data_IF_056103858235
#
_entry.id   IF_056103858235
#
_cell.length_a   1.000
_cell.length_b   1.000
_cell.length_c   1.000
_cell.angle_alpha   90.00
_cell.angle_beta   90.00
_cell.angle_gamma   90.00
#
_symmetry.space_group_name_H-M   'P 1'
#
loop_
_entity.id
_entity.type
_entity.pdbx_description
1 polymer ?
#
# COMPACT_ATOMS: atom_id res chain seq x y z
N UNK A 1 -14.70 10.18 -70.51
CA UNK A 1 -13.69 9.28 -69.93
C UNK A 1 -12.38 10.04 -68.91
N UNK A 2 -12.40 11.56 -69.30
CA UNK A 2 -11.61 12.18 -69.07
C UNK A 2 -11.46 12.74 -66.84
N UNK A 3 -12.97 12.69 -66.68
CA UNK A 3 -13.34 13.52 -66.00
C UNK A 3 -13.30 12.35 -64.58
N UNK A 4 -13.28 11.13 -64.72
CA UNK A 4 -12.96 10.22 -63.47
C UNK A 4 -11.08 10.10 -62.92
N UNK A 5 -10.54 10.91 -63.84
CA UNK A 5 -9.08 10.41 -63.37
C UNK A 5 -8.37 11.94 -62.49
N UNK A 6 -9.19 12.91 -62.75
CA UNK A 6 -8.69 14.23 -62.13
C UNK A 6 -9.64 14.04 -60.84
N UNK A 7 -10.43 13.42 -60.07
CA UNK A 7 -11.18 12.97 -59.22
C UNK A 7 -10.10 12.41 -57.91
N UNK A 8 -9.46 11.68 -58.26
CA UNK A 8 -8.70 10.47 -57.74
C UNK A 8 -7.64 10.89 -57.62
N UNK A 9 -6.87 11.95 -58.11
CA UNK A 9 -5.75 12.86 -58.09
C UNK A 9 -6.14 13.49 -55.97
N UNK A 10 -7.75 14.44 -56.89
CA UNK A 10 -8.12 15.33 -56.01
C UNK A 10 -8.00 14.77 -54.69
N UNK A 11 -8.83 13.69 -54.42
CA UNK A 11 -8.73 12.47 -53.12
C UNK A 11 -7.48 12.09 -52.38
N UNK A 12 -6.92 11.89 -53.24
CA UNK A 12 -5.03 11.37 -52.75
C UNK A 12 -4.27 12.28 -52.37
N UNK A 13 -4.47 13.56 -52.84
CA UNK A 13 -3.95 15.27 -52.22
C UNK A 13 -4.60 15.25 -50.95
N UNK A 14 -5.98 15.53 -50.89
CA UNK A 14 -6.75 15.74 -49.56
C UNK A 14 -6.21 14.16 -48.69
N UNK A 15 -5.86 13.39 -48.07
CA UNK A 15 -6.01 12.46 -47.77
C UNK A 15 -4.31 12.37 -47.39
N UNK A 16 -3.92 12.95 -48.32
CA UNK A 16 -2.40 12.97 -48.31
C UNK A 16 -2.27 14.50 -46.83
N UNK A 17 -3.00 15.27 -47.19
CA UNK A 17 -2.91 16.51 -46.54
C UNK A 17 -3.78 16.43 -45.06
N UNK A 18 -4.62 15.34 -45.25
CA UNK A 18 -5.44 15.10 -43.65
C UNK A 18 -4.09 14.12 -42.63
N UNK A 19 -3.55 13.39 -43.61
CA UNK A 19 -1.96 12.53 -42.86
C UNK A 19 -0.96 13.65 -42.37
N UNK A 20 -1.24 14.57 -43.03
CA UNK A 20 0.26 15.30 -42.64
C UNK A 20 -0.92 16.81 -41.47
N UNK A 21 -1.73 16.51 -41.56
CA UNK A 21 -2.16 17.61 -40.36
C UNK A 21 -2.86 17.03 -39.24
N UNK A 22 -3.11 15.32 -39.19
CA UNK A 22 -2.91 14.60 -38.31
C UNK A 22 -1.36 14.87 -37.40
N UNK A 23 -1.33 15.91 -36.94
CA UNK A 23 0.33 16.32 -36.24
C UNK A 23 0.28 14.96 -35.41
N UNK A 24 2.01 14.43 -35.77
CA UNK A 24 2.47 13.86 -35.24
C UNK A 24 3.09 14.76 -33.86
N UNK A 25 1.97 14.52 -33.23
CA UNK A 25 2.10 14.67 -31.73
C UNK A 25 3.56 13.87 -31.16
N UNK A 26 4.76 14.80 -31.91
CA UNK A 26 5.80 14.17 -30.85
C UNK A 26 5.64 14.57 -29.69
N UNK A 27 5.88 13.03 -29.05
CA UNK A 27 5.91 13.30 -27.68
C UNK A 27 6.92 13.97 -27.10
N UNK A 28 6.71 15.13 -26.80
CA UNK A 28 7.95 16.11 -26.42
C UNK A 28 8.62 14.73 -25.34
N UNK A 29 10.14 15.12 -25.91
CA UNK A 29 10.70 14.15 -25.33
C UNK A 29 10.73 14.62 -23.85
N UNK A 30 10.62 14.31 -22.91
CA UNK A 30 10.41 14.61 -21.37
C UNK A 30 11.71 14.97 -20.86
N UNK A 31 12.29 16.41 -21.49
CA UNK A 31 13.26 16.24 -20.68
C UNK A 31 13.82 16.22 -19.27
N UNK A 32 13.67 15.61 -18.73
CA UNK A 32 14.30 15.67 -17.36
C UNK A 32 14.89 16.63 -16.74
N UNK A 33 15.10 17.89 -15.92
CA UNK A 33 15.96 18.71 -15.31
C UNK A 33 16.93 17.97 -14.15
N UNK A 34 17.59 18.64 -13.38
CA UNK A 34 18.48 18.53 -12.45
C UNK A 34 17.81 18.60 -11.23
N UNK A 35 17.69 17.39 -10.05
CA UNK A 35 16.74 17.46 -9.09
C UNK A 35 18.00 17.77 -7.77
N UNK A 36 17.37 19.06 -7.16
CA UNK A 36 17.63 19.69 -6.07
C UNK A 36 18.74 18.87 -4.74
N UNK A 37 19.79 18.44 -4.32
CA UNK A 37 20.25 17.38 -3.05
C UNK A 37 19.52 18.07 -1.68
N UNK A 38 19.11 17.25 -1.07
CA UNK A 38 18.19 17.49 0.38
C UNK A 38 17.78 16.99 1.08
N UNK A 39 17.28 17.42 2.09
CA UNK A 39 15.92 16.60 3.01
C UNK A 39 14.82 16.98 2.78
N UNK A 40 14.08 16.48 2.04
CA UNK A 40 12.92 16.63 1.72
C UNK A 40 11.89 16.37 2.78
N UNK A 41 10.57 16.99 3.59
CA UNK A 41 10.04 16.41 4.55
C UNK A 41 8.57 15.77 3.72
N UNK A 42 8.62 14.44 4.21
CA UNK A 42 8.03 13.81 4.08
C UNK A 42 5.91 13.76 4.77
N UNK A 43 4.87 13.38 4.45
CA UNK A 43 3.86 13.52 5.05
C UNK A 43 2.96 12.28 4.47
N UNK A 44 2.59 11.59 6.05
CA UNK A 44 1.68 10.67 5.67
C UNK A 44 0.36 10.79 5.00
N UNK A 45 0.09 9.75 4.05
CA UNK A 45 -1.04 9.93 3.57
C UNK A 45 -2.11 8.47 3.40
N UNK A 46 -3.24 8.52 3.57
CA UNK A 46 -4.01 7.58 3.71
C UNK A 46 -5.33 7.28 2.66
N UNK A 47 -4.95 8.08 1.67
CA UNK A 47 -5.98 7.88 0.60
C UNK A 47 -5.46 7.67 -0.69
N UNK A 48 -6.22 6.37 -1.09
CA UNK A 48 -5.84 5.57 -2.38
C UNK A 48 -5.13 4.12 -2.29
N UNK A 49 -5.49 3.17 -2.84
CA UNK A 49 -4.90 1.71 -3.22
C UNK A 49 -3.92 2.25 -4.10
N UNK A 50 -2.19 1.72 -4.27
CA UNK A 50 -2.06 2.02 -5.16
C UNK A 50 -2.08 0.86 -6.55
N UNK A 51 -1.97 1.46 -8.18
CA UNK A 51 -2.17 0.57 -9.13
C UNK A 51 -0.63 0.12 -9.50
N UNK A 52 0.33 -0.08 -7.92
CA UNK A 52 1.33 -1.13 -7.81
C UNK A 52 1.46 -1.92 -7.89
N UNK A 53 0.95 -2.84 -8.30
CA UNK A 53 0.52 -4.37 -8.39
C UNK A 53 0.46 -4.63 -9.91
N UNK A 54 0.80 -5.67 -10.58
CA UNK A 54 0.93 -5.91 -11.72
C UNK A 54 -0.29 -6.74 -11.93
N UNK A 55 -1.10 -7.69 -11.07
CA UNK A 55 -2.01 -8.06 -11.03
C UNK A 55 -2.54 -8.67 -9.45
N UNK A 56 -4.26 -9.13 -9.26
CA UNK A 56 -4.38 -9.29 -8.27
C UNK A 56 -3.63 -10.27 -7.45
N UNK A 57 -3.27 -10.92 -8.05
CA UNK A 57 -2.79 -12.38 -7.61
C UNK A 57 -1.47 -12.11 -6.73
N UNK A 58 0.26 -10.99 -7.28
CA UNK A 58 1.28 -10.17 -6.64
C UNK A 58 0.47 -9.01 -5.54
N UNK A 59 -0.31 -8.84 -5.58
CA UNK A 59 -1.16 -7.54 -4.38
C UNK A 59 -1.65 -9.09 -2.65
N UNK A 60 -2.33 -9.78 -3.55
CA UNK A 60 -2.79 -10.78 -2.01
C UNK A 60 -1.81 -11.35 -1.33
N UNK A 61 -0.37 -11.57 -2.31
CA UNK A 61 0.69 -12.08 -2.23
C UNK A 61 1.62 -11.29 -1.51
N UNK A 62 1.17 -10.19 -1.43
CA UNK A 62 1.96 -9.01 -0.66
C UNK A 62 1.33 -8.60 0.60
N UNK A 63 0.23 -8.73 0.92
CA UNK A 63 -0.46 -8.66 2.17
C UNK A 63 0.43 -9.68 3.11
N UNK A 64 0.14 -8.54 4.59
CA UNK A 64 0.67 -9.76 5.59
C UNK A 64 -0.65 -10.77 5.71
N UNK A 65 -0.39 -11.76 6.04
CA UNK A 65 -1.13 -12.67 6.84
C UNK A 65 -1.14 -13.41 8.18
N UNK A 66 -2.19 -13.00 8.80
CA UNK A 66 -2.16 -13.27 10.11
C UNK A 66 -2.91 -14.62 10.70
N UNK A 67 -2.43 -15.78 10.48
CA UNK A 67 -2.95 -17.19 10.71
C UNK A 67 -3.99 -17.02 11.72
N UNK A 68 -5.09 -17.24 12.00
CA UNK A 68 -6.06 -17.15 13.81
C UNK A 68 -6.21 -18.41 14.28
N UNK A 69 -6.02 -18.68 15.27
CA UNK A 69 -6.04 -19.80 16.18
C UNK A 69 -7.31 -19.93 16.82
N UNK A 70 -8.12 -20.98 17.00
CA UNK A 70 -8.97 -20.89 18.23
C UNK A 70 -8.81 -21.15 19.52
N UNK A 71 -9.28 -20.09 20.59
CA UNK A 71 -9.09 -20.55 21.96
C UNK A 71 -7.80 -19.21 22.07
N UNK A 72 -7.01 -19.31 22.90
CA UNK A 72 -5.76 -18.40 23.63
C UNK A 72 -5.80 -17.07 23.61
N UNK A 73 -7.10 -16.75 24.63
CA UNK A 73 -7.34 -15.46 24.93
C UNK A 73 -6.91 -15.28 26.27
N UNK A 74 -6.70 -16.17 27.04
CA UNK A 74 -5.67 -16.05 28.44
C UNK A 74 -4.71 -15.39 28.06
N UNK A 75 -3.67 -15.66 27.02
CA UNK A 75 -2.53 -14.59 26.66
C UNK A 75 -2.97 -12.69 26.94
N UNK A 76 -3.68 -12.30 26.60
CA UNK A 76 -3.98 -11.25 26.59
C UNK A 76 -4.81 -10.35 27.74
N UNK A 77 -4.76 -9.50 27.90
CA UNK A 77 -5.06 -9.05 29.16
C UNK A 77 -6.71 -7.94 29.21
N UNK A 78 -7.17 -7.72 29.95
CA UNK A 78 -8.76 -6.68 30.19
C UNK A 78 -9.68 -7.40 28.58
N UNK A 79 -9.45 -8.57 28.86
CA UNK A 79 -10.00 -9.10 27.49
C UNK A 79 -11.86 -8.76 27.70
N UNK A 80 -12.64 -8.08 26.49
CA UNK A 80 -13.94 -7.60 26.29
C UNK A 80 -14.82 -9.00 26.60
N UNK A 81 -16.16 -8.81 26.87
CA UNK A 81 -17.37 -10.02 27.52
C UNK A 81 -17.29 -10.57 25.75
N UNK A 82 -16.93 -12.02 25.71
CA UNK A 82 -16.94 -12.52 24.36
C UNK A 82 -18.48 -13.36 24.36
N UNK A 83 -19.13 -13.80 23.39
CA UNK A 83 -19.64 -14.65 23.15
C UNK A 83 -19.57 -15.91 23.08
N UNK A 84 -18.21 -16.28 21.98
CA UNK A 84 -17.58 -17.26 21.70
C UNK A 84 -17.34 -17.95 23.36
N UNK A 85 -17.04 -19.18 23.55
CA UNK A 85 -16.50 -20.15 24.43
C UNK A 85 -15.13 -19.96 24.20
N UNK A 86 -14.64 -20.06 22.80
CA UNK A 86 -13.54 -20.44 22.16
C UNK A 86 -13.22 -19.60 20.87
N UNK A 87 -12.99 -18.24 21.32
CA UNK A 87 -12.76 -17.21 19.98
C UNK A 87 -11.95 -17.56 18.93
N UNK A 88 -11.48 -16.63 17.63
CA UNK A 88 -10.46 -16.83 16.78
C UNK A 88 -8.88 -15.94 17.21
N UNK A 89 -8.08 -16.30 17.75
CA UNK A 89 -7.13 -15.23 18.01
C UNK A 89 -5.42 -15.27 17.24
N UNK A 90 -4.68 -14.04 16.84
CA UNK A 90 -3.83 -13.83 16.19
C UNK A 90 -3.25 -12.84 16.74
N UNK A 91 -1.82 -12.28 16.27
CA UNK A 91 -1.19 -11.67 16.49
C UNK A 91 -0.66 -10.73 14.96
N UNK A 92 -0.72 -9.87 14.89
CA UNK A 92 -0.17 -8.62 14.10
C UNK A 92 1.37 -8.12 14.33
N UNK A 93 2.31 -8.15 13.36
CA UNK A 93 3.18 -8.05 13.77
C UNK A 93 3.59 -6.70 12.66
N UNK A 94 3.60 -5.75 12.93
CA UNK A 94 3.46 -4.41 12.41
C UNK A 94 4.61 -3.14 13.09
N UNK A 95 5.62 -2.41 12.00
CA UNK A 95 6.76 -1.76 12.17
C UNK A 95 8.16 -2.68 12.25
N UNK A 96 9.23 -2.22 12.52
CA UNK A 96 10.44 -2.42 12.69
C UNK A 96 11.29 -3.02 14.07
N UNK A 97 10.42 -3.48 14.83
CA UNK A 97 10.65 -3.73 16.60
C UNK A 97 10.27 -5.38 15.93
N UNK A 98 11.11 -6.21 16.83
CA UNK A 98 11.08 -7.79 16.66
C UNK A 98 9.69 -8.30 17.39
N UNK A 99 9.70 -7.26 18.64
CA UNK A 99 8.66 -7.67 19.81
C UNK A 99 7.49 -7.17 19.76
N UNK A 100 7.38 -6.08 18.80
CA UNK A 100 6.31 -5.24 18.31
C UNK A 100 4.92 -6.21 18.20
N UNK A 101 3.88 -6.41 18.53
CA UNK A 101 2.70 -7.36 17.81
C UNK A 101 1.49 -6.90 18.19
N UNK A 102 0.27 -6.25 17.73
CA UNK A 102 -1.30 -6.30 17.54
C UNK A 102 -2.00 -7.62 17.61
N UNK A 103 -2.37 -7.97 19.14
CA UNK A 103 -3.33 -8.84 19.59
C UNK A 103 -4.50 -8.72 18.25
N UNK A 104 -4.98 -9.42 18.31
CA UNK A 104 -6.97 -9.72 17.26
C UNK A 104 -7.76 -10.56 18.22
N UNK A 105 -8.84 -10.67 18.19
CA UNK A 105 -9.79 -11.42 18.76
C UNK A 105 -10.72 -11.31 17.63
N UNK A 106 -11.44 -12.57 17.32
CA UNK A 106 -12.42 -12.27 16.04
C UNK A 106 -13.61 -12.88 17.00
N UNK A 107 -14.52 -12.75 17.59
CA UNK A 107 -15.74 -13.19 18.30
C UNK A 107 -16.91 -13.44 17.07
N UNK A 108 -17.88 -14.13 17.39
CA UNK A 108 -18.96 -14.53 16.83
C UNK A 108 -20.26 -14.75 17.73
N UNK A 109 -21.14 -13.59 17.39
CA UNK A 109 -22.42 -13.91 18.65
C UNK A 109 -23.62 -13.89 18.11
N UNK A 110 -23.87 -14.80 17.47
CA UNK A 110 -25.32 -15.26 16.52
C UNK A 110 -24.65 -14.77 15.60
N UNK A 111 -25.47 -13.89 14.54
CA UNK A 111 -25.16 -13.97 13.38
C UNK A 111 -23.88 -12.30 13.43
N UNK A 112 -23.86 -11.83 14.33
CA UNK A 112 -22.89 -10.52 14.40
C UNK A 112 -21.35 -11.38 14.14
N UNK A 113 -20.49 -10.67 13.70
CA UNK A 113 -18.88 -10.70 13.50
C UNK A 113 -17.83 -9.87 13.74
N UNK A 114 -17.51 -9.74 15.18
CA UNK A 114 -16.45 -8.49 15.93
C UNK A 114 -15.67 -8.66 16.14
N UNK A 115 -14.29 -7.65 14.98
CA UNK A 115 -12.89 -7.64 15.24
C UNK A 115 -12.95 -7.22 16.35
N UNK A 116 -12.09 -7.46 17.09
CA UNK A 116 -11.16 -6.53 18.39
C UNK A 116 -9.72 -6.64 17.81
N UNK A 117 -9.02 -5.35 18.25
CA UNK A 117 -7.44 -5.31 17.98
C UNK A 117 -7.16 -4.84 19.33
N UNK A 118 -6.18 -4.56 19.99
CA UNK A 118 -5.38 -4.20 20.14
C UNK A 118 -4.80 -3.39 19.77
N UNK A 119 -5.16 -2.15 19.30
CA UNK A 119 -4.27 -1.33 18.85
C UNK A 119 -3.33 -0.54 18.98
N UNK A 120 -2.99 -0.29 20.15
CA UNK A 120 -1.64 0.09 21.06
C UNK A 120 -0.69 -0.89 20.82
N UNK A 121 -0.82 -2.32 20.70
CA UNK A 121 0.51 -3.06 21.17
C UNK A 121 0.80 -3.82 22.17
N UNK A 122 0.08 -3.11 23.47
CA UNK A 122 0.55 -3.70 24.81
C UNK A 122 -0.14 -4.77 25.32
N UNK A 123 -0.93 -5.45 24.55
CA UNK A 123 -1.19 -6.77 24.49
C UNK A 123 -2.88 -6.80 25.80
N UNK A 124 -3.38 -5.26 26.05
CA UNK A 124 -4.56 -5.56 26.35
C UNK A 124 -5.52 -5.13 25.73
N UNK A 125 -6.98 -4.93 26.39
CA UNK A 125 -8.24 -4.76 25.37
C UNK A 125 -8.71 -3.88 25.74
N UNK A 126 -7.81 -3.19 27.09
CA UNK A 126 -8.88 -2.37 28.15
C UNK A 126 -9.33 -1.41 27.14
N UNK A 127 -10.70 -0.77 26.77
CA UNK A 127 -11.19 0.34 26.39
C UNK A 127 -11.56 0.02 24.94
N UNK A 128 -10.57 -0.93 24.44
CA UNK A 128 -10.62 -1.43 22.78
C UNK A 128 -12.15 -1.77 22.08
N UNK A 129 -12.74 -0.91 21.09
CA UNK A 129 -13.83 -0.54 20.65
C UNK A 129 -13.20 -2.39 19.80
N UNK A 130 -14.66 -2.95 19.50
CA UNK A 130 -14.95 -4.01 18.07
C UNK A 130 -15.30 -3.01 16.98
N UNK A 131 -15.14 -3.92 15.86
CA UNK A 131 -14.98 -3.07 14.36
C UNK A 131 -15.89 -4.47 13.84
N UNK A 132 -17.00 -3.98 13.08
CA UNK A 132 -17.98 -5.25 12.68
C UNK A 132 -17.37 -5.67 11.56
N UNK A 133 -17.47 -7.18 11.51
CA UNK A 133 -16.90 -8.28 9.90
C UNK A 133 -18.16 -7.78 9.52
N UNK A 134 -17.98 -7.47 7.68
CA UNK A 134 -18.92 -7.57 6.86
C UNK A 134 -18.78 -9.15 6.08
N UNK A 135 -19.87 -9.76 5.14
CA UNK A 135 -19.66 -11.02 4.99
C UNK A 135 -20.12 -10.89 3.29
N UNK A 136 -19.18 -11.94 2.45
CA UNK A 136 -19.83 -11.84 1.13
C UNK A 136 -20.84 -13.12 0.85
N UNK A 137 -20.77 -13.58 1.70
CA UNK A 137 -21.29 -14.88 1.45
C UNK A 137 -22.66 -15.62 2.69
N UNK A 138 -23.60 -15.66 1.98
CA UNK A 138 -24.53 -16.62 3.10
C UNK A 138 -24.81 -17.60 2.46
N UNK A 139 -24.56 -19.18 2.82
CA UNK A 139 -24.90 -20.20 3.05
C UNK A 139 -23.81 -21.49 2.61
N UNK A 140 -22.83 -21.44 2.81
CA UNK A 140 -21.71 -22.11 3.52
C UNK A 140 -21.01 -21.56 4.59
N UNK A 141 -20.20 -22.66 5.54
CA UNK A 141 -19.50 -22.61 6.70
C UNK A 141 -18.50 -22.11 6.09
N UNK A 142 -17.70 -21.03 5.35
CA UNK A 142 -16.40 -20.52 5.00
C UNK A 142 -16.96 -19.02 4.82
N UNK A 143 -16.66 -18.35 5.76
CA UNK A 143 -17.04 -16.76 5.63
C UNK A 143 -15.96 -15.94 5.01
N UNK A 144 -15.76 -14.89 3.60
CA UNK A 144 -14.91 -14.05 3.87
C UNK A 144 -15.39 -13.15 4.50
N UNK A 145 -14.89 -12.30 5.21
CA UNK A 145 -14.66 -11.44 6.04
C UNK A 145 -14.05 -9.84 5.66
N UNK A 146 -14.31 -9.17 6.04
CA UNK A 146 -13.91 -7.50 5.24
C UNK A 146 -14.53 -6.98 6.76
N UNK A 147 -13.34 -5.75 6.64
CA UNK A 147 -13.76 -4.51 7.99
C UNK A 147 -13.95 -3.40 7.15
N UNK A 148 -15.11 -2.67 7.43
CA UNK A 148 -15.51 -1.96 6.44
C UNK A 148 -14.93 -0.23 6.85
N UNK A 149 -14.09 0.01 7.81
CA UNK A 149 -13.39 1.08 8.07
C UNK A 149 -11.62 0.93 8.22
N UNK A 150 -10.74 1.85 8.02
CA UNK A 150 -9.50 1.73 8.31
C UNK A 150 -9.12 1.63 9.72
N UNK A 151 -8.89 0.74 10.12
CA UNK A 151 -8.13 0.43 11.91
C UNK A 151 -6.98 1.23 11.92
N UNK A 152 -6.58 2.08 12.89
CA UNK A 152 -5.91 2.67 13.31
C UNK A 152 -4.78 2.28 14.14
N UNK A 153 -3.58 1.81 14.08
CA UNK A 153 -2.46 1.47 15.48
C UNK A 153 -1.75 2.24 15.70
N UNK A 154 -0.94 2.43 17.02
CA UNK A 154 -0.24 3.11 17.36
C UNK A 154 0.96 2.52 17.22
N UNK A 155 1.55 2.69 16.21
CA UNK A 155 2.94 1.85 16.12
C UNK A 155 4.66 2.18 16.62
N UNK A 156 5.15 1.35 17.14
CA UNK A 156 6.27 1.96 17.77
C UNK A 156 7.83 1.59 16.00
N UNK A 157 8.77 2.66 16.61
CA UNK A 157 9.34 2.42 15.28
C UNK A 157 11.23 2.76 16.01
N UNK A 158 11.92 2.01 15.59
CA UNK A 158 13.30 2.27 16.47
C UNK A 158 14.09 3.84 16.06
N UNK A 159 13.39 4.04 14.34
CA UNK A 159 13.98 5.56 14.27
C UNK A 159 13.06 6.57 14.73
N UNK A 160 11.89 6.41 15.65
CA UNK A 160 11.08 7.15 17.00
C UNK A 160 11.15 6.77 18.01
N UNK A 161 12.40 7.05 18.63
CA UNK A 161 12.18 6.21 20.29
C UNK A 161 11.51 6.79 21.40
N UNK A 162 10.87 5.94 22.17
CA UNK A 162 9.51 6.66 23.02
C UNK A 162 8.42 7.26 22.24
N UNK A 163 7.84 7.17 20.87
CA UNK A 163 6.71 7.99 20.17
C UNK A 163 6.01 6.36 19.72
N UNK A 164 5.17 6.79 19.61
CA UNK A 164 3.64 5.65 18.93
C UNK A 164 3.32 6.61 17.85
N UNK A 165 3.57 6.08 16.49
CA UNK A 165 3.03 6.87 15.11
C UNK A 165 1.82 5.82 15.29
N UNK A 166 1.03 7.11 14.28
CA UNK A 166 -0.33 6.27 13.81
C UNK A 166 -0.16 5.59 12.67
N UNK A 167 -0.40 4.28 12.30
CA UNK A 167 -0.85 3.73 10.74
C UNK A 167 -2.27 3.11 10.34
N UNK A 168 -3.10 3.40 9.44
CA UNK A 168 -3.74 3.02 9.42
C UNK A 168 -4.22 1.65 8.00
N UNK A 169 -4.75 0.71 8.45
CA UNK A 169 -4.73 -0.82 8.29
C UNK A 169 -6.39 -1.05 8.23
N UNK A 170 -6.28 -1.83 6.79
CA UNK A 170 -7.09 -2.69 5.93
C UNK A 170 -7.07 -4.15 6.47
N UNK A 171 -8.49 -4.68 7.00
CA UNK A 171 -8.68 -6.15 7.45
C UNK A 171 -9.56 -6.59 6.28
N UNK A 172 -9.04 -7.50 6.08
CA UNK A 172 -9.66 -8.98 5.19
C UNK A 172 -9.21 -10.17 5.50
N UNK A 173 -10.28 -11.20 5.41
CA UNK A 173 -10.26 -12.56 5.41
C UNK A 173 -10.97 -13.58 5.06
N UNK A 174 -10.42 -15.03 5.66
CA UNK A 174 -11.80 -16.38 5.82
C UNK A 174 -11.34 -17.13 7.36
N UNK A 175 -12.88 -16.91 7.64
CA UNK A 175 -13.23 -17.51 8.84
C UNK A 175 -13.87 -18.70 8.19
N UNK A 176 -13.10 -20.15 9.00
CA UNK A 176 -13.61 -21.71 8.92
C UNK A 176 -14.70 -21.97 10.37
N UNK A 177 -15.57 -22.58 9.78
CA UNK A 177 -16.19 -23.32 10.94
C UNK A 177 -15.54 -24.03 11.44
N UNK A 178 -15.72 -24.71 12.78
CA UNK A 178 -14.38 -25.83 13.17
C UNK A 178 -15.04 -27.78 12.88
N UNK A 179 -16.08 -27.21 12.23
CA UNK A 179 -16.44 -28.69 11.88
C UNK A 179 -15.74 -29.87 10.78
N UNK A 180 -15.59 -29.03 10.13
CA UNK A 180 -14.74 -29.55 8.68
C UNK A 180 -13.48 -29.95 8.91
N UNK A 181 -12.95 -31.20 8.04
CA UNK A 181 -11.82 -31.35 7.36
C UNK A 181 -11.10 -30.64 6.14
N UNK A 182 -10.15 -29.54 6.55
CA UNK A 182 -9.94 -28.51 5.64
C UNK A 182 -8.43 -28.58 5.30
N UNK A 183 -8.14 -27.81 4.17
CA UNK A 183 -7.25 -27.76 3.75
C UNK A 183 -6.33 -26.33 3.80
N UNK A 184 -7.15 -25.49 4.64
CA UNK A 184 -6.92 -23.82 4.91
C UNK A 184 -7.67 -23.92 6.05
N UNK A 185 -6.55 -22.87 6.81
CA UNK A 185 -6.71 -22.20 8.33
C UNK A 185 -7.21 -20.83 8.03
N UNK A 186 -8.55 -20.40 9.28
CA UNK A 186 -8.58 -19.19 9.56
C UNK A 186 -7.82 -18.50 9.08
N UNK A 187 -7.50 -17.09 8.80
CA UNK A 187 -6.95 -16.34 8.65
C UNK A 187 -7.04 -14.40 8.42
N UNK A 188 -6.35 -14.05 8.65
CA UNK A 188 -6.48 -12.32 8.34
C UNK A 188 -5.73 -11.88 7.53
N UNK A 189 -5.76 -10.79 6.19
CA UNK A 189 -4.74 -10.23 5.62
C UNK A 189 -5.59 -8.82 5.95
N UNK A 190 -4.00 -8.30 6.46
CA UNK A 190 -3.42 -6.83 6.80
C UNK A 190 -3.27 -6.40 5.64
N UNK A 191 -3.79 -4.91 4.91
CA UNK A 191 -3.36 -3.78 3.84
C UNK A 191 -2.65 -2.75 4.90
N UNK A 192 -1.61 -2.00 5.10
CA UNK A 192 -1.20 -0.47 4.59
C UNK A 192 -1.70 -0.02 4.23
N UNK A 193 -2.78 1.51 4.72
CA UNK A 193 -3.07 2.18 4.07
C UNK A 193 -2.41 3.67 4.18
N UNK A 194 -1.00 3.50 5.07
CA UNK A 194 -0.34 4.40 4.92
C UNK A 194 0.46 4.66 4.10
N UNK A 195 0.67 5.84 3.50
CA UNK A 195 1.63 5.64 2.40
C UNK A 195 2.57 7.57 2.75
N UNK A 196 3.53 7.36 2.36
CA UNK A 196 4.25 9.04 2.64
C UNK A 196 5.11 9.67 1.32
N UNK A 197 4.68 10.97 1.51
CA UNK A 197 4.79 12.13 0.21
C UNK A 197 5.67 12.56 0.31
N UNK A 198 6.48 13.04 -0.51
CA UNK A 198 7.63 14.12 -0.75
C UNK A 198 7.26 15.33 -1.79
N UNK A 199 7.19 16.17 -1.92
CA UNK A 199 7.78 17.43 -3.26
C UNK A 199 9.03 17.48 -3.10
N UNK A 200 9.69 16.77 -4.15
CA UNK A 200 11.09 17.10 -4.45
C UNK A 200 10.82 18.33 -5.84
N UNK A 201 12.19 19.18 -5.90
CA UNK A 201 12.51 20.13 -6.85
C UNK A 201 13.17 19.70 -7.78
N UNK A 202 12.67 19.77 -9.16
CA UNK A 202 13.89 19.22 -10.47
C UNK A 202 13.34 20.74 -11.59
N UNK A 203 14.69 20.91 -11.89
CA UNK A 203 14.56 22.69 -12.44
C UNK A 203 13.82 23.21 -12.36
N UNK A 204 13.36 23.90 -10.73
CA UNK A 204 12.15 24.68 -10.49
C UNK A 204 10.88 24.48 -10.88
N UNK A 205 10.61 22.90 -10.95
CA UNK A 205 9.47 22.36 -10.44
C UNK A 205 9.23 21.42 -9.85
N UNK A 206 8.20 21.51 -9.20
CA UNK A 206 7.54 20.23 -8.34
C UNK A 206 7.12 19.08 -8.63
N UNK A 207 8.03 17.92 -7.98
CA UNK A 207 7.65 16.57 -8.51
C UNK A 207 7.15 15.96 -7.07
N UNK A 208 6.05 15.13 -7.27
CA UNK A 208 5.55 14.52 -6.17
C UNK A 208 6.46 12.85 -6.05
N UNK A 209 6.94 12.56 -5.17
CA UNK A 209 7.52 11.74 -5.27
C UNK A 209 6.93 10.50 -3.78
N UNK A 210 6.59 9.20 -3.97
CA UNK A 210 6.12 8.28 -2.92
C UNK A 210 7.28 7.50 -2.07
N UNK A 211 7.03 7.12 -1.20
CA UNK A 211 7.55 5.99 -0.41
C UNK A 211 6.47 5.28 0.22
N UNK A 212 6.40 3.64 0.11
CA UNK A 212 5.22 2.98 -0.16
C UNK A 212 5.99 1.60 0.19
N UNK A 213 5.19 1.17 1.22
CA UNK A 213 5.41 -0.27 2.11
C UNK A 213 5.20 -1.18 1.00
N UNK A 214 5.85 -2.29 0.30
CA UNK A 214 5.31 -2.81 -0.70
C UNK A 214 4.82 -4.32 0.12
N UNK A 215 5.03 -4.95 1.04
CA UNK A 215 4.83 -5.73 1.88
C UNK A 215 3.69 -6.01 2.74
N UNK A 216 3.46 -4.64 3.41
CA UNK A 216 1.99 -3.92 4.19
C UNK A 216 2.98 -4.64 5.62
N UNK A 217 4.25 -4.53 6.33
CA UNK A 217 3.94 -4.88 7.42
C UNK A 217 4.57 -3.28 8.16
N UNK A 218 4.14 -2.25 7.43
CA UNK A 218 4.24 -1.10 8.28
C UNK A 218 5.97 -0.42 8.13
N UNK A 219 6.79 -1.48 7.67
CA UNK A 219 8.26 -1.19 8.25
C UNK A 219 8.98 -0.52 6.38
N UNK A 220 8.55 0.64 6.59
CA UNK A 220 9.23 1.47 4.86
C UNK A 220 10.19 1.38 4.32
N UNK A 221 11.27 0.60 5.28
CA UNK A 221 12.82 0.18 4.40
C UNK A 221 13.23 -0.53 4.04
N UNK A 222 12.05 -1.67 3.76
CA UNK A 222 12.43 -2.91 3.51
C UNK A 222 13.18 -3.07 2.04
N UNK A 223 13.53 -4.33 1.57
CA UNK A 223 14.13 -4.04 -0.18
C UNK A 223 13.15 -3.87 -0.78
N UNK A 224 12.14 -4.74 -0.39
CA UNK A 224 11.15 -4.66 -1.33
C UNK A 224 10.47 -3.50 -1.35
N UNK A 225 10.54 -2.50 -0.97
CA UNK A 225 9.67 -1.51 -0.76
C UNK A 225 9.90 -0.42 -1.62
N UNK A 226 9.28 0.11 -2.07
CA UNK A 226 9.05 1.28 -3.98
C UNK A 226 9.46 2.67 -3.29
N UNK A 227 10.03 3.47 -4.10
CA UNK A 227 9.80 4.61 -4.22
C UNK A 227 9.01 4.82 -5.54
N UNK A 228 8.19 5.84 -5.56
CA UNK A 228 7.99 6.16 -7.21
C UNK A 228 8.21 7.68 -7.54
N UNK A 229 7.78 7.97 -8.41
CA UNK A 229 7.85 9.15 -8.89
C UNK A 229 6.79 9.48 -10.00
N UNK A 230 6.11 10.51 -9.69
CA UNK A 230 5.15 11.20 -11.00
C UNK A 230 5.70 12.33 -11.64
N UNK A 231 6.19 11.27 -12.58
CA UNK A 231 6.86 12.48 -13.54
C UNK A 231 5.88 12.81 -14.56
N UNK A 232 4.09 12.12 -14.73
CA UNK A 232 3.36 12.63 -15.79
C UNK A 232 2.45 13.17 -14.91
N UNK A 233 2.63 14.29 -13.87
CA UNK A 233 1.66 14.74 -13.38
C UNK A 233 0.18 13.96 -13.25
N UNK A 234 0.13 13.50 -13.11
CA UNK A 234 -1.59 12.53 -13.54
C UNK A 234 -1.90 12.25 -11.77
N UNK A 235 -1.05 12.87 -10.85
CA UNK A 235 -1.59 12.59 -9.54
C UNK A 235 -1.72 11.15 -9.15
N UNK A 236 -1.25 9.80 -10.02
CA UNK A 236 -1.48 8.28 -9.54
C UNK A 236 0.35 8.08 -9.54
N UNK A 237 0.63 6.88 -9.07
CA UNK A 237 1.72 6.01 -8.76
C UNK A 237 1.47 4.62 -9.60
N UNK A 238 2.50 4.54 -10.79
CA UNK A 238 2.41 3.11 -11.59
C UNK A 238 3.71 2.06 -10.98
N UNK A 239 3.41 1.09 -11.49
CA UNK A 239 4.88 0.30 -11.28
C UNK A 239 5.71 0.62 -12.51
N UNK A 240 5.43 1.61 -13.22
CA UNK A 240 6.65 1.81 -14.40
C UNK A 240 7.52 3.05 -13.67
N UNK A 241 6.63 3.63 -12.86
CA UNK A 241 7.60 5.03 -12.19
C UNK A 241 7.87 4.40 -10.65
N UNK A 242 7.87 3.05 -10.66
CA UNK A 242 8.52 2.53 -9.17
C UNK A 242 9.55 1.74 -9.30
N UNK A 243 10.51 2.29 -7.84
CA UNK A 243 11.71 1.16 -8.03
C UNK A 243 11.64 0.59 -6.60
N UNK A 244 12.28 -0.16 -6.61
CA UNK A 244 12.25 -1.45 -5.36
C UNK A 244 13.84 -0.73 -4.73
N UNK A 245 13.99 -0.39 -3.41
CA UNK A 245 14.98 -0.51 -2.39
C UNK A 245 15.97 -1.53 -2.58
N UNK A 246 15.82 -2.84 -2.85
CA UNK A 246 17.20 -3.91 -2.92
C UNK A 246 18.08 -3.58 -4.11
N UNK A 247 18.17 -2.27 -4.72
CA UNK A 247 19.08 -2.30 -5.60
C UNK A 247 20.05 -0.64 -4.83
N UNK A 248 19.60 -0.10 -4.16
CA UNK A 248 19.70 1.39 -3.92
C UNK A 248 19.07 2.33 -4.77
N UNK A 249 18.18 3.22 -4.61
CA UNK A 249 17.36 4.07 -5.17
C UNK A 249 17.95 5.09 -5.90
N UNK A 250 18.26 5.13 -7.47
CA UNK A 250 18.76 6.40 -8.31
C UNK A 250 17.68 6.89 -8.68
N UNK A 251 17.33 8.37 -8.59
CA UNK A 251 16.47 9.28 -9.65
C UNK A 251 17.95 9.53 -11.23
N UNK A 252 17.17 8.82 -11.91
CA UNK A 252 17.53 9.52 -13.08
C UNK A 252 17.61 11.06 -13.61
N UNK A 253 18.21 12.03 -13.49
CA UNK A 253 17.45 13.60 -13.38
C UNK A 253 18.84 14.11 -14.69
N UNK A 254 18.38 14.49 -15.31
CA UNK A 254 19.15 14.92 -16.79
C UNK A 254 20.23 13.87 -16.74
N UNK A 255 22.12 14.35 -16.77
CA UNK A 255 22.89 13.35 -17.02
C UNK A 255 23.83 12.84 -15.14
N UNK A 256 22.83 13.25 -14.37
CA UNK A 256 22.88 12.49 -12.69
C UNK A 256 22.43 11.98 -12.68
N UNK A 257 23.05 11.33 -11.56
CA UNK A 257 22.14 10.16 -10.85
C UNK A 257 22.44 10.43 -9.22
N UNK A 258 21.15 10.25 -8.74
CA UNK A 258 20.80 10.87 -7.53
C UNK A 258 20.56 9.42 -6.18
N UNK A 259 21.02 9.54 -5.38
CA UNK A 259 20.32 8.21 -4.25
C UNK A 259 19.50 8.97 -3.33
N UNK A 260 18.72 7.74 -3.28
CA UNK A 260 17.76 8.29 -2.31
C UNK A 260 17.98 7.07 -1.35
N UNK A 261 17.03 8.02 -0.16
CA UNK A 261 17.33 7.19 1.43
C UNK A 261 16.60 7.50 2.53
N UNK A 262 15.57 7.04 3.57
CA UNK A 262 14.90 7.29 4.49
C UNK A 262 14.98 5.82 5.12
N UNK A 263 14.21 6.06 6.06
CA UNK A 263 13.92 5.28 7.44
C UNK A 263 13.10 5.01 8.01
N UNK A 264 12.80 3.71 8.75
CA UNK A 264 11.73 2.68 8.84
C UNK A 264 10.24 3.62 9.09
N UNK A 265 10.22 4.36 9.82
CA UNK A 265 9.21 5.44 9.14
C UNK A 265 9.64 6.51 8.88
N UNK A 266 8.90 7.43 7.47
CA UNK A 266 9.79 8.32 6.86
C UNK A 266 9.37 9.59 7.34
N UNK A 267 10.09 10.44 7.96
CA UNK A 267 9.86 11.67 7.82
C UNK A 267 10.35 12.79 7.34
N UNK A 268 11.61 11.91 6.32
CA UNK A 268 12.30 13.07 5.64
C UNK A 268 13.13 11.98 4.42
N UNK A 269 12.30 12.51 3.21
CA UNK A 269 13.16 11.87 1.96
C UNK A 269 14.71 12.33 1.78
N UNK A 270 15.79 11.57 1.51
CA UNK A 270 17.43 12.13 1.20
C UNK A 270 17.60 11.94 0.46
N UNK A 271 17.93 13.31 -0.49
CA UNK A 271 18.92 12.96 -1.87
C UNK A 271 20.30 13.41 -1.80
N UNK A 272 20.63 12.61 -2.08
CA UNK A 272 22.16 13.38 -2.62
C UNK A 272 23.15 12.50 -3.59
N UNK A 273 24.34 13.34 -3.87
CA UNK A 273 24.86 12.46 -5.57
C UNK A 273 25.43 11.23 -5.33
N UNK A 274 25.45 10.45 -6.23
CA UNK A 274 26.00 8.61 -6.30
C UNK A 274 27.50 9.41 -6.38
N UNK A 275 28.33 9.24 -5.43
CA UNK A 275 29.98 9.31 -5.11
C UNK A 275 30.35 10.33 -4.27
N UNK A 276 29.79 10.80 -3.45
CA UNK A 276 29.92 11.29 -2.40
C UNK A 276 29.97 11.22 -1.16
#
# INVERSE_FOLDING_TARGET
MLMKRARNCFYLCCIGLLLLLSGVVWAADLTLGEIEAGNYPMISINNHMPSLYKNTDQYWKSLQRVQLELGHVDQFKDVPKLGLKNPYTGKIKFGDKPDESFGVIVDIVGEEKRLYIDTDGDGSFAGEKWVPLLNEWYGNQNYWIIAPEPIRLMVSYRSKPGQKVPIDISVSGALIDAGFNQKVKPFLLIEDRTWFLAKVMEDGYEKMVAVIDYNHNGCFNDPVDLVAVDYNDDSFFTMDEAQSRKKGIVLKSKNKKWKVDWDAYPDVLRIGREGN
#
